data_IF_187179589782
#
_entry.id   IF_187179589782
#
_cell.length_a   1.000
_cell.length_b   1.000
_cell.length_c   1.000
_cell.angle_alpha   90.00
_cell.angle_beta   90.00
_cell.angle_gamma   90.00
#
_symmetry.space_group_name_H-M   'P 1'
#
loop_
_entity.id
_entity.type
_entity.pdbx_description
1 polymer ?
#
# COMPACT_ATOMS: atom_id res chain seq x y z
N UNK A 1 7.65 5.88 22.51
CA UNK A 1 7.55 5.77 20.93
C UNK A 1 8.08 6.86 20.39
N UNK A 2 9.30 6.56 19.93
CA UNK A 2 10.05 7.57 19.45
C UNK A 2 9.56 7.58 17.36
N UNK A 3 8.97 8.39 17.03
CA UNK A 3 8.79 9.20 15.48
C UNK A 3 9.79 9.87 15.00
N UNK A 4 9.94 9.10 13.35
CA UNK A 4 11.07 9.74 12.59
C UNK A 4 10.15 10.17 11.52
N UNK A 5 9.17 10.18 11.81
CA UNK A 5 8.94 11.78 10.86
C UNK A 5 9.41 12.65 10.55
N UNK A 6 9.55 13.24 9.36
CA UNK A 6 10.35 14.95 9.33
C UNK A 6 8.68 15.75 10.05
N UNK A 7 9.15 16.78 10.39
CA UNK A 7 8.53 18.11 10.96
C UNK A 7 7.82 18.69 9.57
N UNK A 8 5.82 18.34 10.10
CA UNK A 8 4.94 18.90 8.85
C UNK A 8 4.92 17.54 8.02
N UNK A 9 5.85 16.76 7.87
CA UNK A 9 5.33 15.27 7.01
C UNK A 9 3.88 15.07 6.77
N UNK A 10 3.39 15.00 5.73
CA UNK A 10 2.02 14.78 5.19
C UNK A 10 1.75 13.32 5.14
N UNK A 11 1.37 12.07 5.81
CA UNK A 11 1.23 10.61 5.81
C UNK A 11 0.01 10.60 5.17
N UNK A 12 0.94 9.78 3.65
CA UNK A 12 -0.09 9.86 2.35
C UNK A 12 -1.43 8.63 2.84
N UNK A 13 -0.84 7.62 3.90
CA UNK A 13 -1.69 6.73 4.24
C UNK A 13 -2.84 7.23 5.56
N UNK A 14 -2.67 8.12 5.92
CA UNK A 14 -3.54 8.97 7.06
C UNK A 14 -4.47 9.63 6.11
N UNK A 15 -3.85 10.24 4.66
CA UNK A 15 -4.83 10.77 3.85
C UNK A 15 -5.70 9.85 3.45
N UNK A 16 -5.07 8.55 2.99
CA UNK A 16 -6.16 7.49 2.53
C UNK A 16 -7.03 6.89 3.40
N UNK A 17 -6.69 6.98 4.85
CA UNK A 17 -7.46 6.26 5.67
C UNK A 17 -8.66 7.38 5.99
N UNK A 18 -8.62 8.34 5.86
CA UNK A 18 -9.22 9.65 6.03
C UNK A 18 -10.63 9.86 4.66
N UNK A 19 -10.34 9.11 3.88
CA UNK A 19 -11.38 9.04 2.69
C UNK A 19 -10.58 10.12 0.97
N UNK A 20 -9.56 10.77 1.56
CA UNK A 20 -9.12 11.28 0.86
C UNK A 20 -7.98 10.59 -0.45
N UNK A 21 -7.82 11.48 -1.38
CA UNK A 21 -6.67 10.63 -2.65
C UNK A 21 -5.64 12.05 -2.97
N UNK A 22 -4.59 11.20 -3.71
CA UNK A 22 -3.36 12.67 -4.32
C UNK A 22 -2.97 11.51 -5.43
N UNK A 23 -1.97 11.99 -6.00
CA UNK A 23 -1.54 11.35 -7.42
C UNK A 23 -1.11 10.23 -7.05
N UNK A 24 -1.22 9.88 -6.12
CA UNK A 24 0.21 8.20 -6.34
C UNK A 24 -1.66 7.27 -5.73
N UNK A 25 -2.42 7.57 -5.07
CA UNK A 25 -3.45 6.94 -4.80
C UNK A 25 -5.13 7.53 -4.84
N UNK A 26 -5.96 6.54 -5.14
CA UNK A 26 -7.59 6.72 -5.20
C UNK A 26 -8.01 5.80 -4.61
N UNK A 27 -9.23 6.65 -3.87
CA UNK A 27 -11.10 5.84 -3.62
C UNK A 27 -11.01 4.75 -4.44
N UNK A 28 -10.34 4.39 -5.38
CA UNK A 28 -11.18 3.41 -6.41
C UNK A 28 -9.65 2.56 -6.05
N UNK A 29 -8.58 2.44 -5.92
CA UNK A 29 -7.38 2.05 -5.08
C UNK A 29 -7.67 1.08 -3.72
N UNK A 30 -8.57 1.58 -3.07
CA UNK A 30 -9.15 0.64 -1.57
C UNK A 30 -9.90 -0.41 -2.10
N UNK A 31 -9.76 -1.54 -1.48
CA UNK A 31 -10.26 -3.11 -1.84
C UNK A 31 -10.64 -3.50 -0.93
N UNK A 32 -10.84 -3.20 0.56
CA UNK A 32 -10.99 -3.59 1.47
C UNK A 32 -10.66 -2.62 2.83
N UNK A 33 -11.84 -2.46 4.01
CA UNK A 33 -11.94 -1.47 4.76
C UNK A 33 -12.10 -2.33 5.99
N UNK A 34 -11.79 -2.04 6.91
CA UNK A 34 -12.49 -2.40 8.39
C UNK A 34 -12.67 -1.58 9.42
N UNK A 35 -12.60 -1.48 10.98
CA UNK A 35 -13.02 -0.52 11.98
C UNK A 35 -11.09 -0.09 12.07
N UNK A 36 -10.07 -1.21 11.84
CA UNK A 36 -9.09 -1.28 12.60
C UNK A 36 -7.69 -1.22 11.67
N UNK A 37 -8.32 -1.36 9.92
CA UNK A 37 -7.08 -1.90 8.90
C UNK A 37 -8.00 -1.30 7.41
N UNK A 38 -6.67 -0.83 6.53
CA UNK A 38 -7.44 -0.52 5.60
C UNK A 38 -6.33 -1.64 4.31
N UNK A 39 -7.15 -2.15 3.42
CA UNK A 39 -6.34 -2.57 1.76
C UNK A 39 -6.06 -1.77 0.44
N UNK A 40 -5.20 -1.46 -0.20
CA UNK A 40 -5.62 -0.69 -1.22
C UNK A 40 -4.12 -1.07 -2.68
N UNK A 41 -4.34 -1.03 -3.65
CA UNK A 41 -3.77 -1.52 -4.59
C UNK A 41 -2.82 -0.31 -4.99
N UNK A 42 -1.08 -0.76 -4.62
CA UNK A 42 -0.13 0.00 -4.26
C UNK A 42 0.23 0.50 -5.97
N UNK A 43 0.72 1.93 -5.87
CA UNK A 43 1.11 2.84 -7.17
C UNK A 43 3.24 2.24 -7.47
N UNK A 44 3.65 1.62 -6.45
CA UNK A 44 5.05 1.54 -6.55
C UNK A 44 4.96 0.11 -6.94
N UNK A 45 5.20 -0.74 -8.33
CA UNK A 45 4.89 -1.80 -8.75
C UNK A 45 6.47 -2.37 -8.50
N UNK A 46 6.78 -4.02 -8.52
CA UNK A 46 7.45 -4.63 -9.52
C UNK A 46 7.44 -5.08 -10.41
N UNK A 47 8.52 -5.30 -11.04
CA UNK A 47 8.25 -5.94 -13.03
C UNK A 47 7.39 -6.84 -12.97
N UNK A 48 7.16 -7.86 -12.05
CA UNK A 48 6.43 -9.08 -12.27
C UNK A 48 5.43 -9.73 -11.57
N UNK A 49 5.15 -8.08 -10.49
CA UNK A 49 4.59 -8.31 -9.45
C UNK A 49 3.31 -7.30 -9.49
N UNK A 50 2.76 -7.12 -10.32
CA UNK A 50 1.65 -5.95 -10.62
C UNK A 50 0.53 -6.04 -9.82
N UNK A 51 -0.03 -4.87 -9.06
CA UNK A 51 -1.54 -4.84 -8.58
C UNK A 51 -1.18 -5.74 -7.08
N UNK A 52 0.19 -5.77 -6.70
CA UNK A 52 0.25 -5.79 -5.22
C UNK A 52 -0.51 -4.72 -4.33
N UNK A 53 -0.64 -5.12 -3.43
CA UNK A 53 -1.32 -4.44 -1.96
C UNK A 53 -0.61 -4.21 -0.62
N UNK A 54 -0.91 -2.94 -0.56
CA UNK A 54 -0.55 -2.85 1.36
C UNK A 54 -1.95 -2.41 2.06
N UNK A 55 -1.45 -3.37 3.03
CA UNK A 55 -2.28 -3.30 4.32
C UNK A 55 -1.72 -2.15 5.22
N UNK A 56 -2.64 -1.59 5.70
CA UNK A 56 -2.01 -0.38 6.46
C UNK A 56 -3.33 -0.40 7.69
N UNK A 57 -2.62 -0.15 9.06
CA UNK A 57 -3.90 0.30 10.13
C UNK A 57 -4.19 1.80 9.77
N UNK A 58 -5.74 1.83 10.42
CA UNK A 58 -6.14 2.95 10.17
C UNK A 58 -5.55 4.06 10.90
N UNK A 59 -5.05 3.78 12.21
CA UNK A 59 -4.43 4.78 13.46
C UNK A 59 -3.10 4.82 12.51
N UNK A 60 -2.33 6.06 12.87
CA UNK A 60 -0.82 6.31 12.05
C UNK A 60 -0.11 5.80 13.63
N UNK A 61 0.74 4.62 12.89
CA UNK A 61 1.58 4.13 13.27
C UNK A 61 3.10 4.23 12.37
N UNK A 62 4.01 4.56 12.84
CA UNK A 62 5.32 4.36 12.01
C UNK A 62 6.12 2.98 12.06
N UNK A 63 5.73 2.10 12.96
CA UNK A 63 6.56 0.61 12.90
C UNK A 63 5.99 -0.17 13.52
N UNK A 64 6.33 -1.16 13.71
CA UNK A 64 5.98 -2.49 14.29
C UNK A 64 6.61 -2.80 15.64
N UNK A 65 8.07 -2.34 15.68
CA UNK A 65 8.97 -2.57 16.70
C UNK A 65 9.88 -0.66 16.54
N UNK A 66 10.58 -0.93 17.38
CA UNK A 66 11.46 0.70 17.39
C UNK A 66 12.92 0.38 16.46
N UNK A 67 12.49 0.38 15.33
CA UNK A 67 13.64 0.47 14.25
C UNK A 67 13.88 1.61 13.37
N UNK A 68 15.49 2.03 13.91
CA UNK A 68 16.03 3.10 13.41
C UNK A 68 15.45 3.16 11.70
N UNK A 69 14.87 4.63 11.47
CA UNK A 69 14.95 4.98 10.15
C UNK A 69 15.92 4.13 9.07
N UNK A 70 17.42 4.63 9.45
CA UNK A 70 17.96 3.59 8.48
C UNK A 70 18.20 2.80 8.15
N UNK A 71 17.00 1.28 8.94
CA UNK A 71 17.46 0.31 8.35
C UNK A 71 16.11 -0.64 7.97
N UNK A 72 15.19 0.38 8.13
CA UNK A 72 13.53 -0.15 7.37
C UNK A 72 12.87 -0.01 6.33
N UNK A 73 14.29 0.58 5.42
CA UNK A 73 13.28 1.27 3.93
C UNK A 73 12.29 1.45 3.58
N UNK A 74 11.47 2.01 4.53
CA UNK A 74 10.22 2.40 4.27
C UNK A 74 10.54 3.82 3.40
N UNK A 75 9.14 3.61 2.34
CA UNK A 75 8.90 4.99 1.47
C UNK A 75 8.17 6.04 2.16
N UNK A 76 7.17 5.22 3.46
CA UNK A 76 6.36 6.29 4.02
C UNK A 76 6.53 5.53 5.68
N UNK A 77 5.94 7.11 6.30
CA UNK A 77 6.57 6.91 7.86
C UNK A 77 4.66 6.36 8.40
N UNK A 78 4.21 5.44 8.01
CA UNK A 78 3.30 4.73 8.18
C UNK A 78 3.00 3.29 7.73
N UNK A 79 3.37 2.20 9.17
CA UNK A 79 3.30 0.36 8.72
C UNK A 79 2.30 0.31 8.00
N UNK A 80 3.00 -0.29 7.31
CA UNK A 80 2.62 -1.10 6.29
C UNK A 80 3.13 -2.67 5.72
N UNK A 81 2.11 -3.26 5.46
CA UNK A 81 2.39 -5.08 5.14
C UNK A 81 2.42 -4.71 3.63
N UNK A 82 3.35 -5.31 2.70
CA UNK A 82 2.88 -5.80 0.97
C UNK A 82 2.72 -7.05 0.90
N UNK A 83 0.99 -7.15 0.21
CA UNK A 83 0.79 -8.57 -0.53
C UNK A 83 0.98 -8.40 -2.16
N UNK A 84 1.92 -9.30 -2.05
CA UNK A 84 2.34 -10.02 -3.96
C UNK A 84 1.56 -11.04 -4.03
N UNK A 85 0.80 -10.72 -5.43
CA UNK A 85 0.65 -11.71 -6.40
C UNK A 85 2.22 -12.22 -6.49
N UNK A 86 2.28 -13.94 -6.66
CA UNK A 86 3.51 -15.00 -6.79
C UNK A 86 2.80 -15.32 -7.83
N UNK A 87 4.27 -15.72 -8.99
CA UNK A 87 4.29 -16.67 -10.13
C UNK A 87 5.26 -17.42 -10.19
N UNK A 88 5.37 -18.27 -11.01
CA UNK A 88 6.70 -19.44 -11.23
C UNK A 88 7.93 -18.30 -11.78
N UNK A 89 8.90 -17.96 -11.74
CA UNK A 89 10.09 -17.14 -11.67
C UNK A 89 9.57 -15.81 -11.91
N UNK A 90 8.95 -15.53 -11.05
CA UNK A 90 8.63 -13.89 -10.75
C UNK A 90 9.98 -13.13 -10.33
N UNK A 91 10.78 -13.99 -9.55
CA UNK A 91 12.34 -13.09 -9.24
C UNK A 91 11.84 -12.06 -8.50
N UNK A 92 11.20 -11.94 -7.25
CA UNK A 92 10.46 -10.73 -6.64
C UNK A 92 11.70 -10.44 -5.49
N UNK A 93 12.25 -11.25 -5.14
CA UNK A 93 13.49 -10.81 -4.26
C UNK A 93 14.48 -10.61 -4.67
N UNK A 94 14.36 -10.70 -5.76
CA UNK A 94 16.06 -9.84 -6.55
C UNK A 94 15.65 -8.81 -7.23
N UNK A 95 14.51 -8.15 -7.50
CA UNK A 95 14.40 -6.91 -8.07
C UNK A 95 13.89 -5.74 -7.08
N UNK A 96 13.64 -4.66 -8.11
CA UNK A 96 13.62 -3.84 -7.24
C UNK A 96 12.08 -2.78 -7.89
N UNK A 97 11.01 -2.07 -6.71
CA UNK A 97 10.17 -1.46 -7.61
C UNK A 97 10.39 -0.83 -8.63
N UNK A 98 9.54 -0.69 -9.63
CA UNK A 98 9.76 0.08 -10.90
C UNK A 98 10.03 1.97 -10.44
N UNK A 99 10.68 2.54 -11.22
CA UNK A 99 10.87 3.61 -11.20
C UNK A 99 10.16 4.74 -11.63
N UNK A 100 8.71 4.50 -11.99
CA UNK A 100 7.53 4.98 -12.59
C UNK A 100 6.68 4.40 -11.62
N UNK A 101 5.86 5.44 -11.16
CA UNK A 101 4.41 4.51 -10.01
C UNK A 101 3.28 4.78 -11.44
N UNK A 102 2.92 3.57 -11.19
CA UNK A 102 1.24 2.91 -11.91
C UNK A 102 0.55 4.08 -11.88
N UNK A 103 -0.43 4.14 -13.12
CA UNK A 103 -1.26 5.10 -13.57
C UNK A 103 -2.59 4.55 -12.71
N UNK A 104 -3.46 5.31 -12.33
CA UNK A 104 -4.65 4.75 -12.09
C UNK A 104 -5.71 3.96 -12.78
N UNK A 105 -5.38 4.15 -14.47
CA UNK A 105 -5.61 3.47 -15.26
C UNK A 105 -5.43 1.56 -15.38
N UNK A 106 -3.57 1.74 -15.21
CA UNK A 106 -2.99 0.48 -14.75
C UNK A 106 -3.37 -0.41 -13.42
N UNK A 107 -3.94 0.46 -12.28
CA UNK A 107 -4.35 -0.06 -11.11
C UNK A 107 -5.58 -0.20 -11.10
N UNK A 108 -6.60 0.26 -12.13
CA UNK A 108 -8.03 -0.29 -12.28
C UNK A 108 -8.50 -1.50 -12.65
N UNK A 109 -7.82 -2.53 -13.06
CA UNK A 109 -8.31 -3.84 -13.06
C UNK A 109 -7.77 -4.82 -11.77
N UNK A 110 -7.26 -4.57 -11.54
CA UNK A 110 -6.68 -5.12 -10.52
C UNK A 110 -7.28 -4.53 -8.93
N UNK A 111 -7.87 -3.67 -8.79
CA UNK A 111 -8.85 -2.87 -7.52
C UNK A 111 -10.16 -3.46 -8.38
N UNK A 112 -10.69 -3.13 -9.10
CA UNK A 112 -11.66 -3.83 -9.73
C UNK A 112 -12.05 -5.60 -9.15
N UNK A 113 -10.84 -6.18 -9.43
CA UNK A 113 -11.23 -7.46 -9.56
C UNK A 113 -11.22 -8.19 -8.09
N UNK A 114 -10.37 -7.55 -6.96
CA UNK A 114 -10.02 -7.35 -5.29
C UNK A 114 -11.43 -7.23 -5.14
N UNK A 115 -12.15 -5.64 -5.36
CA UNK A 115 -13.07 -5.19 -4.87
C UNK A 115 -14.34 -6.32 -5.47
N UNK A 116 -14.62 -7.07 -6.11
CA UNK A 116 -15.49 -7.78 -7.05
C UNK A 116 -15.61 -9.01 -5.79
N UNK A 117 -14.02 -9.69 -5.74
CA UNK A 117 -14.04 -10.40 -5.01
C UNK A 117 -14.66 -10.51 -4.02
N UNK A 118 -14.21 -9.21 -2.82
CA UNK A 118 -14.55 -9.05 -1.85
C UNK A 118 -16.70 -8.78 -1.18
N UNK A 119 -16.86 -7.99 -2.59
CA UNK A 119 -18.28 -8.13 -2.31
C UNK A 119 -18.72 -9.39 -2.23
N UNK A 120 -18.43 -10.39 -3.06
CA UNK A 120 -18.94 -12.00 -3.64
C UNK A 120 -18.36 -12.92 -2.41
N UNK A 121 -17.59 -12.67 -1.32
CA UNK A 121 -17.01 -13.36 -0.15
C UNK A 121 -17.89 -12.83 0.91
N UNK A 122 -18.46 -11.86 1.04
CA UNK A 122 -18.85 -10.69 1.93
C UNK A 122 -20.94 -11.15 2.29
N UNK A 123 -21.26 -12.22 1.03
CA UNK A 123 -22.56 -12.64 0.62
C UNK A 123 -22.60 -14.16 1.20
#
# INVERSE_FOLDING_TARGET
>A
MFNHEPVGYRCPFCLVAAGGEDQLTSRDDVVLESSQAFAFVSSRWWPNNHGHVLVAPRTHHENLYDLPAADGYQDAWHLHVHVFPRYADDNLYNTRPLATPATPNERAPYSHKLRRYFADAKS
#
